data_IF_457987550638
#
_entry.id   IF_457987550638
#
_cell.length_a   1.000
_cell.length_b   1.000
_cell.length_c   1.000
_cell.angle_alpha   90.00
_cell.angle_beta   90.00
_cell.angle_gamma   90.00
#
_symmetry.space_group_name_H-M   'P 1'
#
loop_
_entity.id
_entity.type
_entity.pdbx_description
1 polymer ?
#
# COMPACT_ATOMS: atom_id res chain seq x y z
N UNK A 1 -5.30 -3.51 -4.48
CA UNK A 1 -5.41 -2.29 -5.61
C UNK A 1 -5.76 -0.82 -5.51
N UNK A 2 -4.48 0.02 -5.77
CA UNK A 2 -4.34 1.49 -5.65
C UNK A 2 -4.18 1.47 -7.03
N UNK A 3 -5.67 2.68 -6.86
CA UNK A 3 -5.90 3.55 -8.58
C UNK A 3 -5.30 4.90 -7.63
N UNK A 4 -4.08 5.75 -8.83
CA UNK A 4 -3.11 6.78 -8.07
C UNK A 4 -3.91 7.90 -9.33
N UNK A 5 -4.25 8.71 -8.70
CA UNK A 5 -5.14 9.83 -9.42
C UNK A 5 -4.37 11.16 -8.75
N UNK A 6 -3.81 11.99 -9.33
CA UNK A 6 -3.36 13.28 -9.08
C UNK A 6 -4.66 13.91 -8.92
N UNK A 7 -4.26 14.80 -7.83
CA UNK A 7 -5.30 15.29 -6.79
C UNK A 7 -5.51 16.82 -7.66
N UNK A 8 -4.71 17.34 -8.36
CA UNK A 8 -5.36 18.41 -9.32
C UNK A 8 -6.13 18.29 -10.35
N UNK A 9 -6.13 17.32 -11.08
CA UNK A 9 -7.00 16.91 -12.10
C UNK A 9 -7.70 16.17 -12.38
N UNK A 10 -7.58 15.14 -11.59
CA UNK A 10 -8.17 13.31 -11.33
C UNK A 10 -7.35 12.78 -12.51
N UNK A 11 -6.69 12.67 -13.25
CA UNK A 11 -6.07 12.07 -13.94
C UNK A 11 -5.18 10.67 -13.12
N UNK A 12 -5.22 10.05 -14.00
CA UNK A 12 -4.59 8.47 -13.54
C UNK A 12 -2.98 9.12 -13.77
N UNK A 13 -1.85 8.84 -12.81
CA UNK A 13 -0.74 8.45 -12.44
C UNK A 13 0.13 7.24 -13.01
N UNK A 14 0.60 7.66 -14.43
CA UNK A 14 1.52 6.54 -15.14
C UNK A 14 2.72 6.80 -15.18
N UNK A 15 3.61 8.12 -14.82
CA UNK A 15 4.58 8.49 -14.59
C UNK A 15 4.93 8.12 -13.24
N UNK A 16 5.17 7.06 -12.69
CA UNK A 16 5.66 6.64 -11.69
C UNK A 16 7.08 5.86 -11.43
N UNK A 17 8.22 6.54 -11.01
CA UNK A 17 9.63 6.00 -11.28
C UNK A 17 9.48 4.80 -10.08
N UNK A 18 10.69 3.48 -10.36
CA UNK A 18 10.52 2.81 -9.47
C UNK A 18 11.66 3.69 -7.95
N UNK A 19 11.10 2.93 -6.94
CA UNK A 19 11.97 3.49 -5.76
C UNK A 19 12.54 2.15 -5.25
N UNK A 20 13.44 1.60 -4.62
CA UNK A 20 14.14 0.67 -4.46
C UNK A 20 13.55 -0.72 -5.25
N UNK A 21 13.91 -0.12 -6.52
CA UNK A 21 13.56 -1.52 -7.76
C UNK A 21 11.80 -1.57 -7.87
N UNK A 22 10.91 -1.10 -7.16
CA UNK A 22 9.59 -1.31 -7.44
C UNK A 22 8.37 0.25 -7.46
N UNK A 23 7.55 0.14 -8.02
CA UNK A 23 6.62 1.27 -8.46
C UNK A 23 6.04 1.62 -7.22
N UNK A 24 6.35 0.79 -6.29
CA UNK A 24 5.37 1.30 -5.12
C UNK A 24 5.67 0.07 -3.72
N UNK A 25 6.30 0.60 -2.45
CA UNK A 25 6.19 0.14 -1.49
C UNK A 25 5.17 -0.05 -0.02
N UNK A 26 4.50 -0.84 0.43
CA UNK A 26 3.51 -0.75 1.48
C UNK A 26 3.57 -1.31 2.64
N UNK A 27 3.48 -0.42 3.29
CA UNK A 27 3.54 -0.71 5.09
C UNK A 27 2.52 -0.85 6.10
N UNK A 28 2.32 -1.97 6.10
CA UNK A 28 1.05 -2.08 7.27
C UNK A 28 1.18 -2.59 8.60
N UNK A 29 0.63 -1.91 9.60
CA UNK A 29 0.66 -2.26 10.96
C UNK A 29 -0.77 -2.51 11.61
N UNK A 30 -0.84 -3.48 12.38
CA UNK A 30 -1.94 -3.76 13.29
C UNK A 30 -2.27 -2.76 14.12
N UNK A 31 -3.34 -1.99 14.64
CA UNK A 31 -3.71 -1.16 15.77
C UNK A 31 -3.72 -2.62 16.91
N UNK A 32 -2.72 -2.48 17.69
CA UNK A 32 -2.73 -3.82 18.51
C UNK A 32 -2.07 -2.86 19.87
N UNK A 33 -1.76 -3.65 21.11
CA UNK A 33 -1.15 -3.40 22.39
C UNK A 33 -1.15 -4.66 23.43
N UNK A 34 0.50 -5.31 23.35
CA UNK A 34 1.58 -4.65 22.79
C UNK A 34 1.78 -4.62 21.50
N UNK A 35 2.29 -3.51 20.62
CA UNK A 35 2.76 -3.96 19.19
C UNK A 35 3.65 -4.94 19.02
N UNK A 36 3.75 -6.21 18.27
CA UNK A 36 4.68 -6.87 18.27
C UNK A 36 5.10 -6.77 16.59
N UNK A 37 6.25 -7.94 16.09
CA UNK A 37 6.58 -8.05 14.36
C UNK A 37 4.82 -8.80 14.41
N UNK A 38 4.83 -9.41 14.59
CA UNK A 38 3.63 -10.24 13.97
C UNK A 38 2.14 -9.16 13.50
N UNK A 39 2.16 -7.94 13.61
CA UNK A 39 1.73 -6.77 13.34
C UNK A 39 2.05 -5.95 12.53
N UNK A 40 3.45 -6.43 11.67
CA UNK A 40 3.79 -5.45 10.75
C UNK A 40 3.85 -6.54 9.69
N UNK A 41 3.63 -5.64 8.78
CA UNK A 41 3.20 -6.43 7.14
C UNK A 41 4.26 -5.39 6.43
N UNK A 42 4.91 -5.98 5.25
CA UNK A 42 5.86 -5.00 4.11
C UNK A 42 5.61 -5.67 3.08
N UNK A 43 4.80 -4.87 1.78
CA UNK A 43 4.96 -5.32 0.73
C UNK A 43 5.06 -4.58 -0.42
N UNK A 44 5.80 -5.44 -1.77
CA UNK A 44 6.12 -4.52 -2.70
C UNK A 44 5.42 -5.05 -3.83
N UNK A 45 5.12 -3.63 -4.89
CA UNK A 45 4.24 -3.32 -5.96
C UNK A 45 4.25 -5.54 -7.09
N UNK A 46 3.44 -5.17 -7.46
CA UNK A 46 3.50 -6.57 -8.67
C UNK A 46 4.30 -5.58 -9.56
N UNK A 47 4.87 -6.25 -10.31
CA UNK A 47 5.33 -6.54 -11.78
C UNK A 47 3.87 -6.77 -12.44
N UNK A 48 4.09 -5.92 -13.85
CA UNK A 48 3.15 -6.07 -14.87
C UNK A 48 1.80 -5.29 -14.85
N UNK A 49 1.12 -4.61 -13.90
CA UNK A 49 -0.01 -4.14 -13.67
C UNK A 49 -0.22 -3.19 -14.75
N UNK A 50 -1.76 -3.08 -14.95
CA UNK A 50 -2.45 -2.09 -15.71
C UNK A 50 -1.44 -0.72 -15.39
N UNK A 51 -1.29 0.12 -16.63
CA UNK A 51 -0.98 1.55 -16.56
C UNK A 51 -2.20 2.11 -15.93
N UNK A 52 -1.56 3.09 -14.21
CA UNK A 52 -2.45 3.80 -14.00
C UNK A 52 -2.63 3.35 -12.08
N UNK A 53 -2.04 1.92 -12.23
CA UNK A 53 -2.51 1.05 -11.26
C UNK A 53 -1.09 0.88 -10.21
N UNK A 54 -1.24 0.58 -9.03
CA UNK A 54 -0.35 -0.40 -8.11
C UNK A 54 -0.83 -1.52 -7.28
N UNK A 55 -0.29 -2.37 -7.59
CA UNK A 55 -1.15 -3.96 -7.23
C UNK A 55 -0.23 -4.37 -5.76
N UNK A 56 -0.52 -4.69 -4.81
CA UNK A 56 -0.09 -5.27 -4.10
C UNK A 56 -0.88 -7.26 -3.63
N UNK A 57 0.14 -7.40 -3.18
CA UNK A 57 -0.50 -9.09 -2.63
C UNK A 57 0.44 -9.29 -1.41
N UNK A 58 -0.72 -9.38 -0.11
CA UNK A 58 -0.10 -9.55 0.89
C UNK A 58 -1.47 -10.89 1.59
N UNK A 59 -0.90 -11.00 3.12
CA UNK A 59 -1.73 -11.77 3.60
C UNK A 59 -2.21 -11.13 5.43
N UNK A 60 -3.24 -10.84 6.01
CA UNK A 60 -3.33 -10.06 6.79
C UNK A 60 -3.12 -11.31 8.50
N UNK A 61 -2.29 -10.81 8.75
CA UNK A 61 -2.31 -12.30 10.06
C UNK A 61 -3.38 -12.54 10.89
N UNK A 62 -3.86 -11.40 11.04
CA UNK A 62 -5.27 -11.78 11.68
C UNK A 62 -6.48 -10.23 11.58
N UNK A 63 -7.62 -10.83 12.32
CA UNK A 63 -8.30 -9.50 11.95
C UNK A 63 -8.29 -8.46 12.80
N UNK A 64 -8.59 -7.13 12.48
CA UNK A 64 -8.76 -6.32 13.40
C UNK A 64 -8.24 -4.81 12.59
N UNK A 65 -7.86 -3.71 12.60
CA UNK A 65 -7.64 -2.47 12.14
C UNK A 65 -6.38 -2.33 12.17
N UNK A 66 -6.17 -1.89 10.79
CA UNK A 66 -5.36 -1.79 10.38
C UNK A 66 -4.53 -0.79 9.34
N UNK A 67 -3.24 -0.05 9.46
CA UNK A 67 -3.02 1.40 9.25
C UNK A 67 -1.77 0.83 7.91
N UNK A 68 -2.36 1.41 6.96
CA UNK A 68 -1.33 1.09 5.69
C UNK A 68 -0.84 2.22 5.24
N UNK A 69 0.53 2.45 4.41
CA UNK A 69 0.90 3.68 4.00
C UNK A 69 1.53 2.90 2.83
N UNK A 70 1.36 3.66 1.99
CA UNK A 70 1.83 3.13 0.44
C UNK A 70 2.92 4.26 -0.05
N UNK A 71 3.87 4.06 -0.41
CA UNK A 71 5.48 4.82 -0.64
C UNK A 71 5.12 4.98 -2.49
N UNK A 72 4.62 6.44 -3.04
CA UNK A 72 5.53 6.10 -4.65
C UNK A 72 6.22 7.18 -4.96
N UNK A 73 7.40 6.99 -5.84
CA UNK A 73 8.06 7.89 -6.56
C UNK A 73 7.25 8.29 -7.48
N UNK A 74 7.40 10.02 -7.51
CA UNK A 74 7.10 10.99 -8.62
C UNK A 74 8.08 12.04 -8.80
N UNK A 75 8.70 11.98 -9.76
CA UNK A 75 9.70 12.76 -10.32
C UNK A 75 10.41 13.03 -9.20
N UNK A 76 11.32 12.15 -8.57
CA UNK A 76 12.26 11.52 -8.13
C UNK A 76 11.85 12.20 -6.21
N UNK A 77 10.33 12.42 -6.02
CA UNK A 77 9.93 12.67 -4.73
C UNK A 77 9.16 11.77 -4.03
N UNK A 78 9.40 11.08 -2.78
CA UNK A 78 8.69 10.22 -2.36
C UNK A 78 7.29 10.51 -2.11
N UNK A 79 6.49 10.10 -2.47
CA UNK A 79 4.47 10.57 -2.26
C UNK A 79 4.49 9.33 -1.23
N UNK A 80 4.32 9.55 0.09
CA UNK A 80 3.48 9.10 1.23
C UNK A 80 1.91 8.86 1.72
N UNK A 81 0.86 8.07 0.98
CA UNK A 81 -0.19 7.78 1.15
C UNK A 81 -0.64 7.21 2.27
N UNK A 82 -1.58 7.66 3.39
CA UNK A 82 -2.21 6.64 4.38
C UNK A 82 -3.60 6.34 4.32
N UNK A 83 -3.98 4.69 4.59
CA UNK A 83 -5.42 4.78 5.05
C UNK A 83 -5.84 3.66 5.85
N UNK A 84 -6.84 3.66 6.51
CA UNK A 84 -7.20 2.55 7.57
C UNK A 84 -7.95 1.67 6.70
N UNK A 85 -7.77 0.29 7.57
CA UNK A 85 -8.82 -1.27 6.77
C UNK A 85 -9.14 -1.69 8.03
N UNK A 86 -10.14 -2.36 7.63
CA UNK A 86 -10.96 -3.22 8.83
C UNK A 86 -10.85 -4.40 8.59
N UNK A 87 -9.97 -5.40 8.48
CA UNK A 87 -9.83 -7.19 8.65
C UNK A 87 -10.81 -7.70 9.58
N UNK A 88 -12.37 -8.42 8.42
CA UNK A 88 -12.98 -8.88 9.54
C UNK A 88 -11.92 -10.40 9.97
N UNK A 89 -12.77 -11.31 10.32
CA UNK A 89 -12.50 -12.46 10.70
C UNK A 89 -12.83 -13.47 9.78
N UNK A 90 -12.11 -14.55 9.52
CA UNK A 90 -12.58 -15.43 8.32
C UNK A 90 -13.36 -16.59 9.18
N UNK A 91 -13.89 -16.27 10.08
CA UNK A 91 -14.53 -17.62 10.65
C UNK A 91 -15.98 -17.83 9.74
N UNK A 92 -15.73 -19.17 8.87
CA UNK A 92 -16.93 -19.38 8.59
C UNK A 92 -17.32 -20.56 9.72
#
# INVERSE_FOLDING_TARGET
MFDLQDAANDRSITDLQPYLGEKGHLVILRQSSPLTSNDYVHAHALKDTPSGQVHFATRFPRSGKYKLWGQFNRNGKIVTADFWVNVADSSS
#
